data_IF_484372386631
#
_entry.id   IF_484372386631
#
_cell.length_a   1.000
_cell.length_b   1.000
_cell.length_c   1.000
_cell.angle_alpha   90.00
_cell.angle_beta   90.00
_cell.angle_gamma   90.00
#
_symmetry.space_group_name_H-M   'P 1'
#
loop_
_entity.id
_entity.type
_entity.pdbx_description
1 polymer ?
#
# COMPACT_ATOMS: atom_id res chain seq x y z
N UNK A 1 -33.63 1.20 3.05
CA UNK A 1 -32.59 0.69 4.18
C UNK A 1 -31.67 1.52 4.50
N UNK A 2 -32.02 3.00 4.75
CA UNK A 2 -31.36 4.56 5.03
C UNK A 2 -30.46 3.60 6.53
N UNK A 3 -29.35 3.44 6.18
CA UNK A 3 -28.49 3.45 7.47
C UNK A 3 -28.69 4.71 8.39
N UNK A 4 -29.63 5.21 9.33
CA UNK A 4 -29.28 6.53 10.11
C UNK A 4 -27.96 6.88 10.39
N UNK A 5 -26.97 6.05 10.67
CA UNK A 5 -25.69 6.43 11.23
C UNK A 5 -24.54 6.90 10.25
N UNK A 6 -25.25 6.93 8.92
CA UNK A 6 -23.90 7.09 7.69
C UNK A 6 -24.43 8.78 7.66
N UNK A 7 -23.40 9.40 8.05
CA UNK A 7 -23.24 10.84 7.79
C UNK A 7 -21.82 11.25 6.39
N UNK A 8 -22.45 11.46 5.05
CA UNK A 8 -21.76 11.56 4.18
C UNK A 8 -21.37 13.01 3.99
N UNK A 9 -20.18 13.29 3.64
CA UNK A 9 -19.66 14.78 3.13
C UNK A 9 -19.24 14.74 1.78
N UNK A 10 -19.66 15.18 0.33
CA UNK A 10 -19.06 14.88 -0.70
C UNK A 10 -18.43 16.74 -1.48
N UNK A 11 -17.42 16.84 -1.91
CA UNK A 11 -17.38 17.72 -2.00
C UNK A 11 -16.93 17.31 -4.10
N UNK A 12 -17.48 18.16 -4.84
CA UNK A 12 -17.10 17.84 -6.36
C UNK A 12 -15.49 18.77 -7.07
N UNK A 13 -15.49 18.67 -8.15
CA UNK A 13 -14.53 19.49 -8.57
C UNK A 13 -14.74 20.47 -9.24
N UNK A 14 -15.99 21.10 -8.78
CA UNK A 14 -16.20 22.35 -8.98
C UNK A 14 -16.30 23.41 -7.83
N UNK A 15 -16.11 22.71 -6.38
CA UNK A 15 -15.63 23.10 -5.04
C UNK A 15 -14.06 22.92 -4.95
N UNK A 16 -13.50 22.43 -5.81
CA UNK A 16 -11.89 22.47 -5.34
C UNK A 16 -11.57 23.18 -6.61
N UNK A 17 -11.98 23.97 -7.06
CA UNK A 17 -11.31 24.95 -8.28
C UNK A 17 -9.97 25.71 -7.60
N UNK A 18 -8.45 25.85 -8.09
CA UNK A 18 -7.26 26.40 -7.42
C UNK A 18 -6.75 25.97 -6.13
N UNK A 19 -7.61 24.83 -5.49
CA UNK A 19 -7.04 24.16 -4.32
C UNK A 19 -6.04 23.19 -4.55
N UNK A 20 -4.69 22.95 -3.95
CA UNK A 20 -3.55 21.73 -4.01
C UNK A 20 -4.02 21.26 -3.24
N UNK A 21 -5.00 21.31 -2.21
CA UNK A 21 -4.94 20.30 -1.00
C UNK A 21 -5.80 20.62 -0.44
N UNK A 22 -6.95 19.16 0.45
CA UNK A 22 -7.99 19.74 0.97
C UNK A 22 -8.02 18.82 2.57
N UNK A 23 -7.91 19.68 3.54
CA UNK A 23 -7.81 19.08 4.47
C UNK A 23 -9.33 18.95 5.49
N UNK A 24 -9.49 17.48 5.93
CA UNK A 24 -10.71 16.94 6.30
C UNK A 24 -10.55 16.88 7.71
N UNK A 25 -11.29 17.50 8.56
CA UNK A 25 -11.33 17.38 10.20
C UNK A 25 -12.68 16.97 10.66
N UNK A 26 -12.83 16.55 11.85
CA UNK A 26 -13.64 15.97 12.52
C UNK A 26 -13.57 16.38 14.34
N UNK A 27 -14.62 16.61 14.74
CA UNK A 27 -15.07 17.44 16.33
C UNK A 27 -16.37 16.78 16.85
N UNK A 28 -16.03 16.18 18.21
CA UNK A 28 -17.17 15.87 18.68
C UNK A 28 -17.96 17.28 19.50
N UNK A 29 -19.08 17.22 19.74
CA UNK A 29 -19.60 18.74 19.89
C UNK A 29 -20.25 18.69 21.67
N UNK A 30 -19.77 19.27 22.27
CA UNK A 30 -19.86 19.11 23.35
C UNK A 30 -21.68 19.37 24.04
N UNK A 31 -21.57 18.80 25.20
CA UNK A 31 -23.41 18.77 25.80
C UNK A 31 -23.89 19.90 25.66
N UNK A 32 -23.34 21.03 25.27
CA UNK A 32 -24.47 22.53 25.57
C UNK A 32 -24.59 22.74 23.84
N UNK A 33 -23.64 22.48 23.32
CA UNK A 33 -23.36 22.41 21.62
C UNK A 33 -24.65 21.57 20.64
N UNK A 34 -24.44 20.65 21.94
CA UNK A 34 -25.75 19.34 21.44
C UNK A 34 -27.38 19.56 21.81
N UNK A 35 -27.63 20.06 22.88
CA UNK A 35 -28.75 20.68 23.19
C UNK A 35 -28.82 21.78 22.09
N UNK A 36 -28.25 22.69 21.75
CA UNK A 36 -28.41 23.95 21.05
C UNK A 36 -28.68 23.72 19.58
N UNK A 37 -27.90 22.80 18.78
CA UNK A 37 -27.73 22.45 17.31
C UNK A 37 -28.69 21.34 17.08
N UNK A 38 -28.96 20.40 18.25
CA UNK A 38 -29.30 18.93 18.06
C UNK A 38 -30.94 19.03 18.51
N UNK A 39 -31.34 19.61 19.41
CA UNK A 39 -32.38 19.87 20.37
C UNK A 39 -33.78 20.52 19.96
N UNK A 40 -32.89 22.32 20.01
CA UNK A 40 -33.57 22.83 19.09
C UNK A 40 -33.96 23.24 18.19
N UNK A 41 -35.17 22.95 17.29
CA UNK A 41 -35.31 23.17 15.84
C UNK A 41 -34.89 24.48 15.50
N UNK A 42 -34.34 25.22 16.47
CA UNK A 42 -33.97 26.72 15.67
C UNK A 42 -32.82 26.52 14.56
N UNK A 43 -32.75 26.66 13.56
CA UNK A 43 -32.20 26.80 12.52
C UNK A 43 -31.06 28.00 12.88
N UNK A 44 -30.73 28.43 14.12
CA UNK A 44 -29.79 29.61 14.57
C UNK A 44 -28.82 29.27 13.46
N UNK A 45 -28.04 30.86 12.34
CA UNK A 45 -27.31 31.07 11.80
C UNK A 45 -25.80 31.14 12.75
N UNK A 46 -25.95 30.54 13.80
CA UNK A 46 -24.41 30.45 14.26
C UNK A 46 -23.73 29.40 13.90
N UNK A 47 -22.60 29.84 12.93
CA UNK A 47 -21.10 28.52 12.81
C UNK A 47 -20.65 28.29 14.19
N UNK A 48 -21.10 26.94 14.33
CA UNK A 48 -19.86 26.44 15.46
C UNK A 48 -18.79 27.03 15.67
N UNK A 49 -18.21 27.84 16.99
CA UNK A 49 -16.86 27.77 16.80
C UNK A 49 -15.79 26.55 16.60
N UNK A 50 -15.09 27.28 15.49
CA UNK A 50 -13.53 26.68 15.00
C UNK A 50 -12.82 26.25 15.89
N UNK A 51 -12.61 25.32 16.56
CA UNK A 51 -11.21 25.00 17.49
C UNK A 51 -10.36 24.29 17.11
N UNK A 52 -9.07 24.77 17.09
CA UNK A 52 -7.84 24.02 16.63
C UNK A 52 -7.12 23.60 18.15
N UNK A 53 -7.93 22.94 19.07
CA UNK A 53 -7.58 22.08 20.01
C UNK A 53 -7.65 20.45 19.78
N UNK A 54 -6.54 20.02 20.48
CA UNK A 54 -7.24 18.80 20.72
C UNK A 54 -7.93 18.42 21.30
N UNK A 55 -8.79 17.64 21.13
CA UNK A 55 -10.05 16.63 21.72
C UNK A 55 -10.07 15.28 21.81
N UNK A 56 -10.39 14.98 23.45
CA UNK A 56 -10.45 13.40 23.49
C UNK A 56 -11.83 12.96 22.99
N UNK A 57 -12.08 12.19 22.17
CA UNK A 57 -13.55 11.86 22.20
C UNK A 57 -13.93 10.95 22.70
N UNK A 58 -15.21 10.88 23.23
CA UNK A 58 -15.87 10.38 24.35
C UNK A 58 -16.27 9.27 23.70
N UNK A 59 -16.56 8.91 22.22
CA UNK A 59 -17.64 8.15 21.46
C UNK A 59 -16.67 7.18 20.54
N UNK A 60 -16.53 6.27 19.92
CA UNK A 60 -16.47 5.47 18.94
C UNK A 60 -16.81 5.88 17.50
N UNK A 61 -15.66 6.09 16.74
CA UNK A 61 -16.13 6.44 15.01
C UNK A 61 -15.27 5.93 13.95
N UNK A 62 -15.85 5.75 13.08
CA UNK A 62 -14.84 4.94 11.60
C UNK A 62 -14.83 6.67 10.59
N UNK A 63 -14.05 6.73 10.21
CA UNK A 63 -13.85 8.13 9.09
C UNK A 63 -13.12 7.27 7.78
N UNK A 64 -14.11 7.74 6.91
CA UNK A 64 -12.95 7.07 5.13
C UNK A 64 -13.70 7.97 4.71
N UNK A 65 -11.72 8.58 3.58
CA UNK A 65 -11.63 9.95 2.81
C UNK A 65 -10.90 9.08 1.45
N UNK A 66 -12.21 8.88 0.01
CA UNK A 66 -11.34 8.82 -0.59
C UNK A 66 -11.87 9.75 -1.80
N UNK A 67 -10.61 9.99 -3.29
CA UNK A 67 -11.17 10.88 -4.54
C UNK A 67 -11.63 9.51 -5.47
N UNK A 68 -12.16 10.30 -6.42
CA UNK A 68 -13.03 9.41 -7.42
C UNK A 68 -12.91 10.74 -8.91
N UNK A 69 -12.93 10.35 -9.93
CA UNK A 69 -12.60 10.86 -10.90
C UNK A 69 -13.59 10.67 -12.25
N UNK A 70 -14.04 11.08 -12.86
CA UNK A 70 -14.72 10.93 -14.19
C UNK A 70 -14.28 11.56 -15.38
N UNK A 71 -13.96 10.63 -16.37
CA UNK A 71 -13.00 11.02 -18.06
C UNK A 71 -13.63 10.93 -18.74
N UNK A 72 -13.45 11.66 -20.05
CA UNK A 72 -13.57 11.33 -21.21
C UNK A 72 -12.68 10.68 -22.35
N UNK A 73 -13.01 10.18 -23.45
CA UNK A 73 -12.23 10.39 -24.51
C UNK A 73 -12.24 11.56 -25.23
N UNK A 74 -11.55 12.21 -25.95
CA UNK A 74 -11.49 13.21 -26.78
C UNK A 74 -11.33 12.47 -28.49
N UNK A 75 -11.62 13.19 -29.39
CA UNK A 75 -11.64 13.02 -30.66
C UNK A 75 -9.35 12.36 -30.98
N UNK A 76 -8.95 13.08 -30.02
CA UNK A 76 -7.47 12.74 -30.18
C UNK A 76 -6.86 12.01 -29.32
N UNK A 77 -7.98 10.84 -28.80
CA UNK A 77 -7.61 10.02 -28.17
C UNK A 77 -6.91 9.88 -26.45
N UNK A 78 -6.91 11.13 -25.73
CA UNK A 78 -6.47 11.99 -24.74
C UNK A 78 -7.88 11.81 -23.87
N UNK A 79 -7.61 10.98 -22.27
CA UNK A 79 -8.53 11.26 -21.25
C UNK A 79 -8.54 12.58 -21.02
N UNK A 80 -9.57 13.26 -20.70
CA UNK A 80 -10.14 14.61 -20.47
C UNK A 80 -10.98 14.43 -19.22
N UNK A 81 -11.02 15.45 -18.16
CA UNK A 81 -12.57 15.97 -17.24
C UNK A 81 -13.36 17.02 -17.92
N UNK A 82 -13.37 18.17 -18.33
CA UNK A 82 -13.98 19.00 -19.06
C UNK A 82 -15.55 18.48 -19.22
N UNK A 83 -16.42 19.25 -18.58
CA UNK A 83 -17.72 19.00 -19.15
C UNK A 83 -17.99 18.48 -18.51
N UNK A 84 -17.33 17.06 -17.05
CA UNK A 84 -17.57 16.60 -16.93
C UNK A 84 -17.45 16.81 -15.12
N UNK A 85 -18.75 16.27 -14.52
CA UNK A 85 -18.89 16.35 -12.30
C UNK A 85 -19.13 15.49 -11.99
N UNK A 86 -17.95 15.33 -11.00
CA UNK A 86 -18.29 14.30 -10.06
C UNK A 86 -20.08 14.48 -9.58
N UNK A 87 -20.62 13.12 -9.44
CA UNK A 87 -22.07 13.37 -8.98
C UNK A 87 -21.78 12.73 -7.41
N UNK A 88 -22.79 13.45 -6.63
CA UNK A 88 -23.44 12.99 -5.37
C UNK A 88 -23.79 11.51 -4.66
N UNK A 89 -24.24 10.85 -6.00
CA UNK A 89 -24.43 9.66 -5.50
C UNK A 89 -22.98 8.55 -5.73
N UNK A 90 -21.72 9.29 -6.08
CA UNK A 90 -20.80 8.46 -5.38
C UNK A 90 -20.65 7.67 -4.61
N UNK A 91 -20.12 6.32 -4.76
CA UNK A 91 -19.88 5.69 -3.44
C UNK A 91 -18.51 4.97 -3.66
N UNK A 92 -17.95 4.22 -2.26
CA UNK A 92 -17.19 3.17 -2.68
C UNK A 92 -17.19 2.32 -3.89
N UNK A 93 -18.04 1.50 -4.51
CA UNK A 93 -18.54 0.87 -5.51
C UNK A 93 -18.76 1.16 -6.68
N UNK A 94 -19.45 2.27 -6.67
CA UNK A 94 -19.47 3.58 -8.03
C UNK A 94 -19.44 4.70 -8.29
N UNK A 95 -19.05 5.43 -9.49
CA UNK A 95 -19.08 6.62 -9.57
C UNK A 95 -19.94 7.17 -10.31
N UNK A 96 -20.65 8.08 -10.01
CA UNK A 96 -22.00 8.60 -10.70
C UNK A 96 -21.01 10.36 -11.30
N UNK A 97 -21.13 9.84 -13.08
CA UNK A 97 -20.26 11.40 -13.66
C UNK A 97 -21.55 11.77 -14.29
N UNK A 98 -21.66 13.03 -13.76
CA UNK A 98 -22.46 13.86 -14.52
C UNK A 98 -21.78 14.93 -16.13
N UNK A 99 -22.75 14.55 -17.05
CA UNK A 99 -22.20 14.68 -18.30
C UNK A 99 -22.66 16.04 -19.24
N UNK A 100 -22.17 17.17 -19.48
CA UNK A 100 -22.85 17.98 -20.84
C UNK A 100 -22.63 17.70 -22.36
N UNK A 101 -21.96 16.55 -22.48
CA UNK A 101 -21.78 15.76 -23.36
C UNK A 101 -22.26 14.10 -24.15
N UNK A 102 -22.13 13.93 -25.15
CA UNK A 102 -21.75 12.45 -25.28
C UNK A 102 -21.18 11.81 -26.23
N UNK A 103 -20.33 11.33 -25.01
CA UNK A 103 -18.28 11.08 -25.21
C UNK A 103 -18.68 9.15 -25.05
N UNK A 104 -17.35 8.90 -24.75
CA UNK A 104 -17.10 7.47 -24.29
C UNK A 104 -16.43 8.04 -23.07
N UNK A 105 -16.97 7.51 -21.79
CA UNK A 105 -17.06 7.76 -20.31
C UNK A 105 -16.25 6.91 -19.78
N UNK A 106 -15.54 7.00 -18.85
CA UNK A 106 -14.54 6.03 -17.85
C UNK A 106 -14.41 6.46 -16.54
N UNK A 107 -15.04 6.19 -15.34
CA UNK A 107 -14.71 6.29 -14.03
C UNK A 107 -13.65 5.28 -13.85
N UNK A 108 -13.01 6.79 -12.98
CA UNK A 108 -11.66 6.26 -12.08
C UNK A 108 -11.35 6.74 -10.43
N UNK A 109 -11.32 5.67 -9.57
CA UNK A 109 -10.27 6.37 -8.51
C UNK A 109 -9.08 6.53 -9.07
N UNK A 110 -7.84 7.74 -8.61
CA UNK A 110 -6.84 7.98 -8.61
C UNK A 110 -6.00 6.11 -8.87
N UNK A 111 -5.66 5.92 -10.05
CA UNK A 111 -5.86 4.25 -10.05
C UNK A 111 -4.65 3.85 -10.32
N UNK A 112 -3.38 2.67 -10.67
CA UNK A 112 -2.82 2.00 -10.50
C UNK A 112 -0.95 2.75 -11.57
N UNK A 113 0.20 2.77 -11.66
CA UNK A 113 0.39 3.17 -13.36
C UNK A 113 0.40 2.54 -14.26
N UNK A 114 0.70 3.60 -15.19
CA UNK A 114 0.93 2.86 -17.04
C UNK A 114 1.61 1.23 -16.95
N UNK A 115 0.97 0.73 -17.73
CA UNK A 115 1.32 -0.59 -18.42
C UNK A 115 2.48 -0.71 -19.32
N UNK A 116 3.44 -1.40 -19.45
CA UNK A 116 4.98 -1.00 -19.71
C UNK A 116 4.35 -1.66 -21.58
N UNK A 117 5.25 -0.67 -21.96
CA UNK A 117 5.13 -0.56 -23.66
C UNK A 117 6.42 -1.43 -23.97
N UNK A 118 6.07 -2.76 -24.15
CA UNK A 118 7.05 -3.84 -24.92
C UNK A 118 7.33 -3.18 -26.36
N UNK A 119 6.74 -2.89 -27.36
CA UNK A 119 6.96 -2.67 -28.47
C UNK A 119 8.13 -1.35 -28.56
N UNK A 120 7.64 -0.26 -27.52
CA UNK A 120 8.60 0.52 -27.65
C UNK A 120 9.85 0.45 -27.29
N UNK A 121 9.98 -0.73 -25.92
CA UNK A 121 10.91 -0.95 -25.59
C UNK A 121 11.92 -1.85 -26.53
N UNK A 122 11.29 -2.93 -27.40
CA UNK A 122 11.71 -3.31 -27.90
C UNK A 122 12.68 -2.56 -29.42
N UNK A 123 11.71 -1.63 -30.27
CA UNK A 123 11.52 -1.02 -31.12
C UNK A 123 13.30 0.03 -31.07
N UNK A 124 13.49 0.34 -29.75
CA UNK A 124 14.74 1.01 -28.65
C UNK A 124 15.81 0.53 -28.38
N UNK A 125 15.40 -1.49 -28.76
CA UNK A 125 16.68 -1.54 -27.74
C UNK A 125 17.71 -2.32 -28.53
N UNK A 126 18.30 -0.83 -29.36
CA UNK A 126 19.67 -0.95 -29.82
C UNK A 126 20.32 -0.39 -28.98
N UNK A 127 21.36 -1.85 -28.82
CA UNK A 127 22.80 -2.02 -27.85
C UNK A 127 23.42 -0.80 -27.94
N UNK A 128 23.58 -0.29 -29.36
CA UNK A 128 24.52 0.64 -29.56
C UNK A 128 24.50 1.89 -29.30
N UNK A 129 23.16 2.80 -29.13
CA UNK A 129 22.27 3.76 -28.69
C UNK A 129 21.98 3.80 -27.37
N UNK A 130 21.85 2.58 -26.54
CA UNK A 130 21.79 3.06 -25.02
C UNK A 130 22.62 1.72 -24.63
N UNK A 131 23.74 2.15 -24.76
CA UNK A 131 25.03 1.03 -23.75
C UNK A 131 25.07 1.13 -22.66
N UNK A 132 24.73 2.36 -21.97
CA UNK A 132 24.69 2.44 -20.15
C UNK A 132 23.68 1.51 -19.73
N UNK A 133 22.50 1.75 -20.19
CA UNK A 133 21.35 0.74 -20.08
C UNK A 133 21.54 -1.06 -20.13
N UNK A 134 22.30 -1.07 -21.39
CA UNK A 134 22.88 -2.45 -21.64
C UNK A 134 23.94 -3.36 -20.52
N UNK A 135 24.94 -2.29 -20.62
CA UNK A 135 25.88 -2.34 -19.28
C UNK A 135 25.35 -2.73 -18.37
N UNK A 136 24.60 -1.78 -17.97
CA UNK A 136 24.51 -1.82 -16.34
C UNK A 136 23.77 -3.58 -15.82
N UNK A 137 22.94 -3.64 -17.08
CA UNK A 137 21.86 -4.91 -17.14
C UNK A 137 22.58 -6.00 -16.89
N UNK A 138 23.59 -5.95 -17.88
CA UNK A 138 24.75 -7.55 -18.23
C UNK A 138 25.32 -7.66 -16.65
N UNK A 139 25.94 -6.51 -15.93
CA UNK A 139 26.75 -6.34 -14.97
C UNK A 139 25.99 -6.81 -14.05
N UNK A 140 24.81 -6.30 -13.64
CA UNK A 140 23.83 -6.76 -12.42
C UNK A 140 23.43 -8.13 -12.91
N UNK A 141 23.44 -8.80 -14.06
CA UNK A 141 22.98 -10.61 -14.22
C UNK A 141 24.31 -11.09 -14.29
N UNK A 142 25.71 -10.84 -14.28
CA UNK A 142 26.73 -11.83 -14.32
C UNK A 142 26.92 -11.53 -12.71
N UNK A 143 26.92 -10.72 -11.77
CA UNK A 143 26.94 -10.42 -10.39
C UNK A 143 25.67 -11.20 -9.79
N UNK A 144 24.64 -11.32 -10.54
CA UNK A 144 23.49 -12.18 -9.85
C UNK A 144 23.71 -14.23 -10.05
N UNK A 145 23.83 -14.25 -10.80
CA UNK A 145 24.65 -15.12 -11.47
C UNK A 145 25.92 -15.80 -10.93
N UNK A 146 27.12 -15.35 -10.28
CA UNK A 146 27.54 -15.43 -9.43
C UNK A 146 27.64 -15.67 -8.07
N UNK A 147 26.49 -14.64 -7.65
CA UNK A 147 25.89 -15.08 -6.46
C UNK A 147 25.32 -16.19 -6.34
N UNK A 148 24.22 -16.70 -7.28
CA UNK A 148 23.58 -17.51 -7.29
C UNK A 148 24.54 -18.92 -7.51
N UNK A 149 25.83 -18.81 -8.06
CA UNK A 149 26.27 -20.29 -7.95
C UNK A 149 26.69 -20.08 -6.66
N UNK A 150 27.60 -19.38 -5.96
CA UNK A 150 28.26 -19.23 -5.11
C UNK A 150 26.94 -20.00 -3.73
N UNK A 151 25.90 -18.90 -3.82
CA UNK A 151 24.76 -19.84 -2.83
C UNK A 151 24.57 -20.99 -2.79
N UNK A 152 24.57 -21.86 -4.40
CA UNK A 152 24.06 -22.89 -4.27
C UNK A 152 25.20 -24.12 -4.17
N UNK A 153 26.43 -23.30 -4.33
CA UNK A 153 27.58 -24.02 -3.68
C UNK A 153 27.54 -24.41 -2.13
N UNK A 154 27.54 -23.28 -1.69
CA UNK A 154 27.12 -23.01 -0.15
C UNK A 154 26.37 -23.96 0.47
N UNK A 155 24.99 -23.98 -0.19
CA UNK A 155 23.32 -25.03 0.28
C UNK A 155 24.14 -26.53 0.10
N UNK A 156 24.94 -26.86 -0.90
CA UNK A 156 25.19 -28.17 -0.98
C UNK A 156 26.42 -28.35 -0.34
N UNK A 157 26.85 -27.68 -0.07
CA UNK A 157 28.28 -27.94 1.26
C UNK A 157 27.51 -27.61 2.76
N UNK A 158 26.60 -27.25 2.53
CA UNK A 158 25.74 -27.40 4.25
C UNK A 158 25.15 -28.79 4.58
N UNK A 159 24.47 -28.73 3.49
CA UNK A 159 23.60 -30.67 3.12
C UNK A 159 24.56 -31.51 3.46
N UNK A 160 26.08 -31.40 3.38
CA UNK A 160 27.05 -32.42 3.70
C UNK A 160 27.17 -32.16 5.35
N UNK A 161 27.14 -30.98 5.90
CA UNK A 161 27.16 -31.04 7.45
C UNK A 161 25.80 -31.46 8.22
N UNK A 162 24.47 -31.63 7.04
CA UNK A 162 23.47 -32.25 7.83
C UNK A 162 23.37 -33.77 8.43
N UNK A 163 24.15 -34.20 9.78
CA UNK A 163 23.94 -35.61 9.96
C UNK A 163 23.99 -35.55 11.48
N UNK A 164 24.31 -36.79 12.38
CA UNK A 164 24.27 -37.26 13.68
C UNK A 164 25.74 -37.51 13.68
N UNK A 165 26.84 -36.92 14.51
CA UNK A 165 28.14 -37.08 14.82
C UNK A 165 28.00 -37.82 15.87
N UNK A 166 27.96 -39.25 16.09
CA UNK A 166 28.40 -39.94 17.26
C UNK A 166 29.24 -39.37 18.45
N UNK A 167 29.10 -38.91 19.40
CA UNK A 167 29.93 -38.88 20.65
C UNK A 167 31.00 -40.03 21.25
N UNK A 168 32.35 -39.53 21.32
CA UNK A 168 33.02 -40.01 21.71
C UNK A 168 33.07 -41.59 22.86
N UNK A 169 31.40 -41.38 23.67
CA UNK A 169 31.33 -41.99 24.48
C UNK A 169 30.03 -43.15 24.51
N UNK A 170 29.76 -42.99 22.87
CA UNK A 170 28.33 -43.98 22.35
C UNK A 170 28.92 -45.44 22.13
N UNK A 171 28.33 -45.98 23.04
CA UNK A 171 28.86 -47.22 23.02
C UNK A 171 27.42 -48.46 22.52
N UNK A 172 27.99 -49.47 21.99
CA UNK A 172 27.42 -50.53 20.83
C UNK A 172 26.46 -51.06 21.71
N UNK A 173 27.10 -51.26 23.04
CA UNK A 173 25.61 -52.60 24.03
C UNK A 173 25.00 -51.23 25.26
N UNK A 174 24.83 -49.90 24.63
CA UNK A 174 23.91 -49.35 25.37
C UNK A 174 22.19 -49.27 25.09
N UNK A 175 21.75 -49.99 25.91
CA UNK A 175 20.19 -50.28 25.43
C UNK A 175 19.33 -48.71 25.26
N UNK A 176 19.82 -47.43 24.69
CA UNK A 176 18.88 -46.45 24.93
C UNK A 176 19.94 -45.11 23.85
N UNK A 177 19.08 -44.71 23.05
CA UNK A 177 19.37 -44.05 22.16
C UNK A 177 19.23 -42.63 22.04
N UNK A 178 19.96 -41.37 22.63
CA UNK A 178 19.75 -40.05 22.75
C UNK A 178 20.18 -39.29 21.84
N UNK A 179 19.56 -38.45 21.13
CA UNK A 179 19.98 -37.25 19.99
C UNK A 179 19.93 -36.22 20.81
N UNK A 180 21.14 -35.08 21.31
CA UNK A 180 21.09 -34.18 21.52
C UNK A 180 21.37 -33.08 20.46
N UNK A 181 20.31 -32.13 20.67
CA UNK A 181 20.66 -30.59 19.74
C UNK A 181 21.17 -29.42 20.43
N UNK A 182 22.02 -29.10 20.43
CA UNK A 182 22.58 -27.81 21.08
C UNK A 182 22.31 -26.66 19.98
N UNK A 183 21.72 -25.76 20.47
CA UNK A 183 21.77 -24.70 19.82
C UNK A 183 22.73 -23.38 20.51
N UNK A 184 23.11 -23.10 19.80
CA UNK A 184 23.97 -21.61 20.43
C UNK A 184 22.86 -20.09 20.19
N UNK A 185 23.05 -19.35 20.88
CA UNK A 185 22.58 -17.95 20.72
C UNK A 185 22.69 -17.73 19.33
N UNK A 186 22.17 -16.17 19.10
CA UNK A 186 22.63 -15.44 17.69
C UNK A 186 23.53 -14.12 17.97
N UNK A 187 23.92 -13.98 19.56
CA UNK A 187 24.79 -12.64 19.77
C UNK A 187 25.98 -12.93 19.11
N UNK A 188 26.85 -12.01 18.78
CA UNK A 188 28.59 -12.04 19.07
C UNK A 188 29.17 -12.61 20.25
N UNK A 189 29.91 -13.66 19.69
CA UNK A 189 30.37 -14.60 20.89
C UNK A 189 29.78 -15.63 21.09
N UNK A 190 28.79 -16.20 20.75
CA UNK A 190 27.90 -17.05 21.38
C UNK A 190 28.16 -18.72 20.95
N UNK A 191 29.21 -18.41 20.43
CA UNK A 191 29.74 -19.63 19.95
C UNK A 191 29.85 -21.24 20.74
N UNK A 192 30.36 -21.93 20.53
CA UNK A 192 30.87 -23.14 21.53
C UNK A 192 32.31 -23.17 20.54
N UNK A 193 33.23 -23.71 21.81
CA UNK A 193 34.17 -24.03 21.83
C UNK A 193 34.28 -25.72 21.75
N UNK A 194 33.92 -26.63 21.66
CA UNK A 194 33.08 -27.86 21.94
C UNK A 194 33.89 -28.58 20.03
N UNK A 195 34.53 -29.09 20.13
CA UNK A 195 35.18 -30.15 19.02
C UNK A 195 34.27 -31.44 18.65
N UNK A 196 33.22 -31.34 18.16
CA UNK A 196 32.92 -32.76 17.85
C UNK A 196 32.99 -33.26 16.45
N UNK A 197 34.04 -34.23 16.61
CA UNK A 197 34.41 -35.28 15.51
C UNK A 197 34.08 -36.21 14.92
#
# INVERSE_FOLDING_TARGET
LTNDDIYRYFIDNQQTPGHQSLIFGIRELNSTEINNYCLNNSSINTSLPITDEPYDFTSNYELLIYTSGCYYLDDNNNWKSDGLTVGPLTNLYETECLSTHLTTFAGGFIVLPAPINWSYVFANADFLRNKTVYLTMIFTSIIYIVLLIYARFKDKKDIEKLGVTPLADNNKSDHYYYQILVFTGQRTNAGTDSKVR
#
